data_IF_398281483375
#
_entry.id   IF_398281483375
#
_cell.length_a   1.000
_cell.length_b   1.000
_cell.length_c   1.000
_cell.angle_alpha   90.00
_cell.angle_beta   90.00
_cell.angle_gamma   90.00
#
_symmetry.space_group_name_H-M   'P 1'
#
loop_
_entity.id
_entity.type
_entity.pdbx_description
1 polymer ?
#
# COMPACT_ATOMS: atom_id res chain seq x y z
N UNK A 1 66.29 -23.92 -25.66
CA UNK A 1 65.25 -24.02 -24.39
C UNK A 1 64.23 -24.76 -25.20
N UNK A 2 63.38 -24.99 -24.14
CA UNK A 2 62.77 -25.87 -24.15
C UNK A 2 61.32 -25.77 -24.95
N UNK A 3 60.56 -26.53 -25.89
CA UNK A 3 59.25 -26.15 -27.17
C UNK A 3 58.12 -26.12 -25.61
N UNK A 4 58.09 -26.68 -24.58
CA UNK A 4 57.55 -27.00 -23.75
C UNK A 4 56.93 -25.36 -23.16
N UNK A 5 57.71 -25.06 -22.95
CA UNK A 5 58.40 -23.39 -22.21
C UNK A 5 57.55 -22.07 -23.05
N UNK A 6 57.70 -22.58 -24.32
CA UNK A 6 56.84 -21.80 -25.59
C UNK A 6 56.13 -21.59 -25.49
N UNK A 7 54.79 -22.80 -25.46
CA UNK A 7 53.62 -23.53 -25.87
C UNK A 7 53.22 -22.70 -24.29
N UNK A 8 53.71 -23.41 -23.32
CA UNK A 8 52.82 -22.72 -22.55
C UNK A 8 52.77 -21.45 -22.50
N UNK A 9 53.80 -20.58 -22.55
CA UNK A 9 53.64 -19.08 -22.81
C UNK A 9 52.61 -18.68 -23.70
N UNK A 10 52.48 -19.11 -24.58
CA UNK A 10 51.48 -19.05 -26.42
C UNK A 10 50.24 -19.00 -25.54
N UNK A 11 50.12 -20.09 -25.09
CA UNK A 11 48.25 -20.19 -23.85
C UNK A 11 48.25 -19.44 -23.19
N UNK A 12 48.73 -19.21 -21.95
CA UNK A 12 48.68 -17.95 -21.44
C UNK A 12 48.92 -17.00 -22.01
N UNK A 13 49.14 -16.51 -23.27
CA UNK A 13 49.11 -15.20 -24.00
C UNK A 13 47.77 -15.13 -24.48
N UNK A 14 46.95 -16.27 -24.88
CA UNK A 14 45.93 -16.18 -25.52
C UNK A 14 44.99 -15.88 -24.37
N UNK A 15 44.81 -16.81 -23.12
CA UNK A 15 43.87 -16.60 -21.83
C UNK A 15 44.03 -15.21 -21.93
N UNK A 16 45.04 -14.49 -21.55
CA UNK A 16 45.38 -13.13 -21.18
C UNK A 16 44.72 -12.08 -22.20
N UNK A 17 44.57 -12.21 -23.47
CA UNK A 17 43.92 -11.54 -24.16
C UNK A 17 42.38 -11.51 -24.13
N UNK A 18 42.07 -13.37 -23.74
CA UNK A 18 40.41 -13.61 -23.50
C UNK A 18 40.45 -13.41 -22.25
N UNK A 19 40.86 -12.61 -21.30
CA UNK A 19 40.65 -11.68 -20.30
C UNK A 19 40.69 -10.41 -20.57
N UNK A 20 41.50 -9.43 -21.25
CA UNK A 20 41.34 -8.40 -21.70
C UNK A 20 40.34 -7.80 -21.89
N UNK A 21 39.71 -8.73 -23.25
CA UNK A 21 38.38 -8.75 -23.87
C UNK A 21 37.02 -8.73 -23.31
N UNK A 22 37.28 -10.01 -22.28
CA UNK A 22 36.03 -10.02 -21.42
C UNK A 22 35.57 -9.07 -20.33
N UNK A 23 36.95 -8.51 -19.88
CA UNK A 23 36.84 -7.13 -18.97
C UNK A 23 36.93 -5.69 -19.59
N UNK A 24 36.92 -5.68 -20.35
CA UNK A 24 37.24 -4.37 -21.26
C UNK A 24 38.20 -3.64 -21.00
N UNK A 25 39.26 -4.03 -20.96
CA UNK A 25 40.70 -3.51 -20.40
C UNK A 25 41.28 -2.45 -21.33
N UNK A 26 41.46 -1.06 -20.67
CA UNK A 26 42.14 -0.10 -21.54
C UNK A 26 43.51 -0.68 -22.45
N UNK A 27 43.17 -0.16 -23.42
CA UNK A 27 44.56 -0.28 -24.53
C UNK A 27 45.85 0.02 -23.86
N UNK A 28 45.84 1.48 -22.74
CA UNK A 28 47.66 1.59 -22.45
C UNK A 28 47.50 0.38 -21.70
N UNK A 29 47.03 -0.13 -20.64
CA UNK A 29 47.11 -1.82 -19.90
C UNK A 29 47.97 -2.98 -20.57
N UNK A 30 47.13 -3.06 -21.49
CA UNK A 30 47.78 -4.29 -22.35
C UNK A 30 48.66 -3.62 -23.45
N UNK A 31 49.13 -2.40 -23.78
CA UNK A 31 50.87 -2.26 -24.10
C UNK A 31 52.05 -2.85 -23.76
N UNK A 32 51.65 -2.82 -22.09
CA UNK A 32 52.88 -3.55 -21.10
C UNK A 32 52.66 -4.65 -21.69
N UNK A 33 51.88 -5.54 -21.95
CA UNK A 33 52.40 -6.85 -22.42
C UNK A 33 51.95 -7.09 -23.74
N UNK A 34 52.46 -6.15 -24.77
CA UNK A 34 52.70 -6.50 -26.05
C UNK A 34 53.74 -7.23 -26.71
N UNK A 35 54.68 -7.16 -25.89
CA UNK A 35 56.08 -8.12 -26.03
C UNK A 35 55.75 -9.77 -26.22
N UNK A 36 54.58 -10.26 -24.93
CA UNK A 36 54.16 -11.50 -24.81
C UNK A 36 52.79 -11.64 -26.06
N UNK A 37 52.09 -11.10 -26.58
CA UNK A 37 51.08 -10.71 -27.25
C UNK A 37 51.73 -11.04 -28.89
N UNK A 38 52.46 -10.49 -28.96
CA UNK A 38 53.38 -10.98 -30.24
C UNK A 38 53.62 -12.22 -30.10
N UNK A 39 54.02 -13.06 -29.05
CA UNK A 39 54.49 -14.01 -29.21
C UNK A 39 53.18 -15.64 -29.70
N UNK A 40 51.74 -15.70 -29.55
CA UNK A 40 50.61 -15.52 -30.05
C UNK A 40 50.87 -16.50 -31.40
N UNK A 41 51.57 -15.41 -32.35
CA UNK A 41 51.84 -15.40 -33.95
C UNK A 41 53.24 -15.80 -34.15
N UNK A 42 54.05 -15.76 -33.01
CA UNK A 42 55.78 -16.01 -33.12
C UNK A 42 56.58 -17.91 -33.51
N UNK A 43 56.89 -18.30 -34.25
CA UNK A 43 57.35 -19.80 -34.47
C UNK A 43 58.44 -19.73 -33.12
N UNK A 44 58.58 -21.16 -33.07
CA UNK A 44 59.32 -21.51 -32.26
C UNK A 44 60.81 -21.15 -32.58
N UNK A 45 61.40 -21.43 -34.14
CA UNK A 45 62.84 -21.15 -34.30
C UNK A 45 63.14 -19.47 -34.40
N UNK A 46 61.64 -18.44 -34.65
CA UNK A 46 62.60 -16.97 -34.22
C UNK A 46 62.86 -16.81 -33.01
N UNK A 47 61.76 -17.30 -32.00
CA UNK A 47 62.08 -17.20 -30.84
C UNK A 47 63.10 -17.26 -29.70
N UNK A 48 63.83 -18.72 -30.11
CA UNK A 48 64.80 -19.24 -29.77
C UNK A 48 66.21 -18.05 -29.85
N UNK A 49 66.19 -17.22 -31.19
CA UNK A 49 67.30 -16.79 -30.87
C UNK A 49 67.29 -15.24 -30.17
N UNK A 50 66.17 -14.96 -30.04
CA UNK A 50 65.86 -13.29 -29.37
C UNK A 50 65.47 -13.57 -27.86
N UNK A 51 65.91 -14.34 -26.97
CA UNK A 51 65.63 -14.26 -25.20
C UNK A 51 64.79 -13.90 -24.84
N UNK A 52 63.20 -14.22 -25.40
CA UNK A 52 62.05 -13.59 -25.08
C UNK A 52 61.42 -14.31 -24.20
N UNK A 53 61.91 -15.54 -23.43
CA UNK A 53 61.39 -16.86 -22.65
C UNK A 53 62.35 -16.97 -21.62
N UNK A 54 62.50 -15.80 -20.78
CA UNK A 54 63.04 -15.17 -19.71
C UNK A 54 62.59 -15.60 -18.12
N UNK A 55 62.49 -16.26 -17.07
CA UNK A 55 61.50 -16.97 -16.48
C UNK A 55 61.05 -15.69 -15.86
N UNK A 56 61.48 -14.63 -15.61
CA UNK A 56 60.34 -13.71 -15.28
C UNK A 56 59.30 -12.96 -15.92
N UNK A 57 59.96 -13.22 -17.51
CA UNK A 57 58.70 -12.95 -18.26
C UNK A 57 57.23 -13.93 -18.45
N UNK A 58 57.78 -15.26 -17.95
CA UNK A 58 56.90 -16.31 -17.74
C UNK A 58 55.93 -15.94 -16.47
N UNK A 59 56.58 -15.68 -15.27
CA UNK A 59 56.76 -14.92 -13.86
C UNK A 59 55.55 -14.07 -14.15
N UNK A 60 55.74 -13.25 -14.96
CA UNK A 60 54.99 -11.68 -14.98
C UNK A 60 53.92 -12.01 -15.93
N UNK A 61 53.50 -12.94 -16.44
CA UNK A 61 52.09 -13.25 -17.48
C UNK A 61 51.80 -14.34 -16.05
N UNK A 62 51.89 -14.92 -15.63
CA UNK A 62 51.07 -15.87 -14.39
C UNK A 62 50.62 -14.75 -13.52
N UNK A 63 51.73 -13.58 -12.64
CA UNK A 63 51.21 -12.80 -11.87
C UNK A 63 49.96 -11.81 -12.59
N UNK A 64 49.87 -11.33 -13.67
CA UNK A 64 49.08 -10.52 -14.54
C UNK A 64 47.88 -11.29 -14.62
N UNK A 65 47.66 -12.61 -15.08
CA UNK A 65 46.90 -13.48 -15.15
C UNK A 65 46.16 -13.35 -13.53
N UNK A 66 46.67 -14.07 -13.09
CA UNK A 66 45.89 -13.55 -11.57
C UNK A 66 45.60 -12.90 -11.15
N UNK A 67 46.23 -11.40 -11.35
CA UNK A 67 45.91 -9.75 -10.88
C UNK A 67 44.36 -9.93 -11.52
N UNK A 68 43.95 -10.15 -13.11
CA UNK A 68 43.00 -10.50 -13.77
C UNK A 68 41.65 -11.26 -13.74
N UNK A 69 42.26 -12.61 -12.89
CA UNK A 69 41.15 -13.20 -12.41
C UNK A 69 40.47 -12.98 -10.84
N UNK A 70 41.58 -12.19 -10.38
CA UNK A 70 40.98 -11.34 -9.26
C UNK A 70 40.10 -10.49 -9.42
N UNK A 71 40.73 -9.86 -10.46
CA UNK A 71 39.66 -8.57 -10.53
C UNK A 71 38.44 -8.68 -11.59
N UNK A 72 38.80 -10.07 -12.33
CA UNK A 72 36.86 -10.71 -12.96
C UNK A 72 35.90 -11.13 -11.73
N UNK A 73 36.64 -11.75 -10.48
CA UNK A 73 36.05 -12.16 -9.29
C UNK A 73 35.65 -10.38 -8.62
N UNK A 74 35.85 -9.40 -8.67
CA UNK A 74 35.87 -8.21 -8.30
C UNK A 74 34.54 -7.89 -8.91
N UNK A 75 35.00 -7.37 -10.30
CA UNK A 75 33.65 -6.97 -11.42
C UNK A 75 32.58 -7.43 -11.24
N UNK A 76 33.27 -9.04 -11.41
CA UNK A 76 31.61 -10.11 -11.35
C UNK A 76 30.28 -9.89 -10.12
N UNK A 77 31.00 -9.63 -8.42
CA UNK A 77 30.50 -9.73 -7.72
C UNK A 77 29.73 -8.46 -7.56
N UNK A 78 30.38 -7.00 -8.24
CA UNK A 78 29.68 -5.74 -8.48
C UNK A 78 28.62 -6.28 -8.97
N UNK A 79 28.54 -6.49 -10.00
CA UNK A 79 27.42 -7.04 -11.16
C UNK A 79 26.20 -8.00 -10.58
N UNK A 80 26.87 -8.98 -10.26
CA UNK A 80 26.08 -9.66 -9.26
C UNK A 80 25.00 -9.14 -7.90
N UNK A 81 25.73 -7.66 -7.39
CA UNK A 81 25.32 -7.15 -6.12
C UNK A 81 24.71 -6.14 -6.87
N UNK A 82 24.71 -5.11 -7.89
CA UNK A 82 23.99 -4.70 -8.53
C UNK A 82 22.38 -4.81 -8.80
N UNK A 83 22.58 -6.65 -9.18
CA UNK A 83 21.14 -6.83 -9.52
C UNK A 83 20.39 -7.42 -8.15
N UNK A 84 21.27 -7.68 -7.45
CA UNK A 84 20.55 -8.34 -5.98
C UNK A 84 20.02 -7.22 -5.45
N UNK A 85 20.32 -6.01 -5.65
CA UNK A 85 20.33 -4.51 -4.76
C UNK A 85 18.90 -4.24 -5.55
N UNK A 86 18.90 -4.42 -6.59
CA UNK A 86 17.69 -4.21 -7.67
C UNK A 86 16.38 -4.71 -7.15
N UNK A 87 16.82 -6.05 -6.76
CA UNK A 87 16.03 -7.18 -6.57
C UNK A 87 15.14 -7.34 -4.91
N UNK A 88 15.78 -6.29 -4.31
CA UNK A 88 16.05 -5.65 -2.68
C UNK A 88 14.89 -4.94 -2.62
N UNK A 89 15.42 -3.84 -4.07
CA UNK A 89 14.42 -2.32 -4.22
C UNK A 89 12.80 -3.03 -4.48
N UNK A 90 12.95 -3.65 -5.17
CA UNK A 90 11.72 -4.47 -5.66
C UNK A 90 10.75 -4.51 -4.60
N UNK A 91 11.46 -5.33 -4.27
CA UNK A 91 10.68 -6.40 -2.98
C UNK A 91 10.26 -5.38 -1.60
N UNK A 92 11.03 -4.21 -1.08
CA UNK A 92 11.05 -3.84 0.17
C UNK A 92 10.09 -2.03 -0.56
N UNK A 93 9.70 -1.84 -1.59
CA UNK A 93 9.44 -1.01 -2.28
C UNK A 93 7.25 -1.46 -2.18
N UNK A 94 7.45 -3.24 -2.38
CA UNK A 94 6.17 -3.62 -1.76
C UNK A 94 5.54 -4.31 -0.41
N UNK A 95 6.30 -3.59 0.48
CA UNK A 95 6.83 -4.23 1.60
C UNK A 95 6.47 -5.76 2.32
N UNK A 96 7.58 -6.31 1.31
CA UNK A 96 7.99 -7.84 1.26
C UNK A 96 8.95 -7.64 2.00
N UNK A 97 9.15 -9.04 3.02
CA UNK A 97 10.82 -8.75 3.82
C UNK A 97 11.30 -10.08 2.94
N UNK A 98 12.52 -9.56 2.86
CA UNK A 98 13.90 -10.42 2.23
C UNK A 98 15.12 -10.62 2.90
N UNK A 99 15.54 -11.72 3.24
CA UNK A 99 16.83 -11.62 3.92
C UNK A 99 17.94 -11.64 2.87
N UNK A 100 18.13 -10.43 2.85
CA UNK A 100 19.50 -9.47 2.20
C UNK A 100 20.67 -10.12 2.18
N UNK A 101 20.71 -10.44 3.84
CA UNK A 101 22.03 -10.85 4.02
C UNK A 101 22.67 -12.07 3.87
N UNK A 102 21.92 -13.35 3.64
CA UNK A 102 22.26 -14.35 3.30
C UNK A 102 22.23 -14.69 2.05
N UNK A 103 20.89 -14.15 1.13
CA UNK A 103 21.23 -14.24 0.05
C UNK A 103 22.48 -13.71 -0.39
N UNK A 104 22.95 -12.19 -0.37
CA UNK A 104 24.75 -11.67 -0.20
C UNK A 104 25.81 -12.62 -0.06
N UNK A 105 25.37 -13.22 1.34
CA UNK A 105 26.38 -14.77 1.52
C UNK A 105 26.77 -15.77 0.68
N UNK A 106 25.39 -15.72 0.29
CA UNK A 106 25.04 -17.53 -0.97
C UNK A 106 25.60 -16.67 -2.07
N UNK A 107 25.42 -15.48 -2.80
CA UNK A 107 26.40 -15.21 -3.92
C UNK A 107 27.44 -15.14 -3.69
N UNK A 108 28.30 -14.38 -2.64
CA UNK A 108 29.48 -14.64 -2.26
C UNK A 108 30.29 -16.17 -2.56
N UNK A 109 29.94 -16.76 -1.63
CA UNK A 109 30.66 -18.11 -2.03
C UNK A 109 30.12 -18.52 -3.46
N UNK A 110 29.15 -18.38 -3.77
CA UNK A 110 28.90 -18.86 -5.30
C UNK A 110 30.03 -18.27 -5.65
N UNK A 111 30.11 -16.94 -6.05
CA UNK A 111 31.59 -16.47 -6.95
C UNK A 111 32.68 -16.59 -6.57
N UNK A 112 32.82 -17.23 -5.17
CA UNK A 112 34.36 -17.22 -4.97
C UNK A 112 34.71 -18.82 -4.86
N UNK A 113 33.78 -19.60 -5.23
CA UNK A 113 33.95 -21.06 -5.65
C UNK A 113 34.22 -21.31 -7.11
N UNK A 114 33.76 -20.28 -8.06
CA UNK A 114 34.77 -20.36 -9.57
C UNK A 114 33.42 -21.17 -9.89
N UNK A 115 32.66 -22.22 -9.49
CA UNK A 115 32.17 -23.45 -10.09
C UNK A 115 30.56 -23.28 -11.08
N UNK A 116 30.77 -22.09 -11.41
CA UNK A 116 29.26 -21.77 -12.05
C UNK A 116 29.39 -20.63 -12.96
N UNK A 117 28.81 -20.84 -14.55
CA UNK A 117 28.34 -20.08 -15.33
C UNK A 117 27.98 -18.91 -14.87
N UNK A 118 28.76 -17.74 -15.28
CA UNK A 118 28.48 -16.40 -14.65
C UNK A 118 27.47 -15.57 -15.95
N UNK A 119 27.43 -16.74 -17.20
CA UNK A 119 26.01 -16.48 -17.75
C UNK A 119 24.43 -16.56 -17.32
N UNK A 120 24.34 -18.10 -16.78
CA UNK A 120 23.83 -18.58 -16.44
C UNK A 120 23.21 -17.75 -14.78
N UNK A 121 24.11 -17.32 -14.24
CA UNK A 121 23.98 -16.91 -12.70
C UNK A 121 23.63 -15.49 -12.71
N UNK A 122 23.78 -14.55 -14.00
CA UNK A 122 22.89 -12.93 -14.11
C UNK A 122 21.99 -13.57 -15.05
N UNK A 123 21.54 -14.38 -15.48
CA UNK A 123 20.11 -14.56 -16.57
C UNK A 123 19.36 -15.34 -15.47
N UNK A 124 19.55 -16.21 -14.43
CA UNK A 124 18.74 -16.53 -13.22
C UNK A 124 18.39 -15.43 -12.84
N UNK A 125 19.34 -14.32 -11.96
CA UNK A 125 19.08 -13.14 -11.84
C UNK A 125 18.01 -12.04 -12.19
N UNK A 126 18.13 -11.97 -13.48
CA UNK A 126 17.58 -10.91 -14.53
C UNK A 126 15.73 -11.75 -14.36
N UNK A 127 15.73 -13.17 -14.58
CA UNK A 127 14.86 -13.90 -14.60
C UNK A 127 14.18 -13.48 -12.90
N UNK A 128 14.86 -13.79 -12.05
CA UNK A 128 14.36 -13.39 -10.58
C UNK A 128 13.87 -11.93 -10.42
N UNK A 129 14.55 -10.57 -11.12
CA UNK A 129 14.11 -9.52 -11.17
C UNK A 129 12.63 -9.34 -11.91
N UNK A 130 12.36 -9.81 -13.20
CA UNK A 130 10.91 -9.54 -13.87
C UNK A 130 10.21 -10.51 -13.01
N UNK A 131 10.01 -11.58 -12.21
CA UNK A 131 9.39 -12.01 -11.02
C UNK A 131 8.96 -11.50 -10.32
N UNK A 132 9.49 -10.52 -9.58
CA UNK A 132 9.31 -9.31 -8.39
C UNK A 132 8.88 -8.36 -9.33
N UNK A 133 9.13 -7.55 -10.50
CA UNK A 133 8.62 -7.02 -10.84
C UNK A 133 6.91 -7.05 -11.19
N UNK A 134 6.72 -8.43 -11.75
CA UNK A 134 5.36 -8.80 -11.94
C UNK A 134 4.38 -9.15 -10.45
N UNK A 135 5.47 -9.90 -9.49
CA UNK A 135 4.62 -10.02 -8.24
C UNK A 135 4.34 -8.72 -7.72
N UNK A 136 5.57 -7.16 -7.58
CA UNK A 136 5.26 -6.28 -7.18
C UNK A 136 3.77 -5.49 -8.25
N UNK A 137 3.59 -5.49 -9.48
CA UNK A 137 2.32 -5.14 -9.67
C UNK A 137 1.23 -5.82 -9.56
N UNK A 138 1.17 -6.66 -9.41
CA UNK A 138 0.22 -7.57 -8.53
C UNK A 138 -0.19 -7.08 -7.23
N UNK A 139 0.71 -6.95 -6.57
CA UNK A 139 0.39 -6.10 -5.12
C UNK A 139 -0.03 -4.70 -5.36
N UNK A 140 0.15 -3.85 -6.70
CA UNK A 140 0.17 -2.65 -6.60
C UNK A 140 -1.67 -2.50 -5.79
N UNK A 141 -2.35 -2.66 -6.20
CA UNK A 141 -4.31 -2.65 -6.22
C UNK A 141 -4.41 -2.56 -4.87
N UNK A 142 -3.72 -3.50 -4.01
CA UNK A 142 -3.97 -3.72 -2.87
C UNK A 142 -3.55 -2.71 -2.30
N UNK A 143 -1.58 -2.50 -2.48
CA UNK A 143 -1.00 -1.44 -1.40
C UNK A 143 -1.84 -0.02 -1.75
N UNK A 144 -2.23 0.41 -2.65
CA UNK A 144 -3.33 1.57 -3.24
C UNK A 144 -4.29 1.75 -2.49
N UNK A 145 -4.84 0.75 -2.13
CA UNK A 145 -6.40 0.61 -1.08
C UNK A 145 -5.74 0.38 0.19
N UNK A 146 -4.13 -0.15 0.80
CA UNK A 146 -4.01 -0.26 2.10
C UNK A 146 -3.75 1.35 2.59
N UNK A 147 -3.49 2.23 1.47
CA UNK A 147 -2.61 3.47 1.80
C UNK A 147 -4.18 4.46 2.12
N UNK A 148 -4.71 4.49 1.19
CA UNK A 148 -6.08 5.07 0.84
C UNK A 148 -7.07 4.60 2.44
N UNK A 149 -7.24 3.29 3.16
CA UNK A 149 -7.62 2.88 4.12
C UNK A 149 -7.21 3.59 5.26
N UNK A 150 -5.99 3.24 5.26
CA UNK A 150 -4.61 4.11 6.49
C UNK A 150 -5.41 5.53 6.49
N UNK A 151 -5.31 5.72 5.69
CA UNK A 151 -5.81 7.99 5.58
C UNK A 151 -7.19 7.87 6.31
N UNK A 152 -8.07 6.95 5.67
CA UNK A 152 -9.96 6.79 6.07
C UNK A 152 -9.80 6.55 7.65
N UNK A 153 -9.06 5.68 8.45
CA UNK A 153 -9.43 5.46 9.28
C UNK A 153 -8.07 6.57 10.39
N UNK A 154 -7.15 7.19 9.70
CA UNK A 154 -6.94 8.46 10.97
C UNK A 154 -7.55 9.58 10.56
N UNK A 155 -8.18 9.85 9.76
CA UNK A 155 -9.64 10.85 10.02
C UNK A 155 -10.66 10.18 10.33
N UNK A 156 -10.94 8.87 10.53
CA UNK A 156 -12.33 8.89 11.74
C UNK A 156 -11.94 8.53 12.83
N UNK A 157 -10.52 8.23 13.67
CA UNK A 157 -9.57 8.29 14.86
C UNK A 157 -9.96 10.12 15.25
N UNK A 158 -9.23 10.89 14.22
CA UNK A 158 -9.14 12.28 14.24
C UNK A 158 -10.70 13.13 15.20
N UNK A 159 -11.57 12.48 13.77
CA UNK A 159 -12.86 13.09 14.17
C UNK A 159 -14.10 12.47 15.20
N UNK A 160 -13.24 11.07 15.82
CA UNK A 160 -13.76 10.39 17.41
C UNK A 160 -13.10 11.40 18.69
N UNK A 161 -11.97 11.50 18.39
CA UNK A 161 -10.99 12.63 19.45
C UNK A 161 -11.68 13.75 19.34
N UNK A 162 -12.19 14.31 18.18
CA UNK A 162 -12.90 15.80 18.22
C UNK A 162 -14.28 16.11 19.08
N UNK A 163 -14.76 14.94 18.54
CA UNK A 163 -16.36 14.54 18.82
C UNK A 163 -16.12 14.71 20.80
N UNK A 164 -15.22 14.02 20.85
CA UNK A 164 -15.05 14.37 22.38
C UNK A 164 -14.59 15.03 23.67
N UNK A 165 -14.30 16.61 22.78
CA UNK A 165 -13.84 17.88 23.33
C UNK A 165 -15.05 18.34 24.14
N UNK A 166 -15.85 18.46 24.56
CA UNK A 166 -16.71 19.60 25.24
C UNK A 166 -16.74 21.05 25.03
N UNK A 167 -15.70 21.43 25.44
CA UNK A 167 -15.18 22.86 25.88
C UNK A 167 -15.58 24.01 24.36
N UNK A 168 -15.35 23.16 22.92
CA UNK A 168 -15.69 23.83 21.37
C UNK A 168 -16.68 23.67 21.43
N UNK A 169 -18.16 23.03 22.02
CA UNK A 169 -18.84 22.89 21.49
C UNK A 169 -19.90 24.24 21.77
N UNK A 170 -19.02 25.27 22.90
CA UNK A 170 -20.14 26.31 22.74
C UNK A 170 -20.24 27.24 22.15
N UNK A 171 -19.48 27.28 21.29
CA UNK A 171 -19.40 28.55 20.01
C UNK A 171 -20.64 27.30 18.60
N UNK A 172 -21.70 27.50 18.93
CA UNK A 172 -22.50 26.95 18.20
C UNK A 172 -22.91 27.36 16.91
N UNK A 173 -21.74 26.82 15.78
CA UNK A 173 -22.05 27.13 14.16
C UNK A 173 -23.08 26.30 13.67
N UNK A 174 -23.83 26.88 13.00
CA UNK A 174 -24.64 26.15 11.72
C UNK A 174 -24.78 24.74 11.75
N UNK A 175 -26.71 24.87 11.44
CA UNK A 175 -27.22 23.33 11.31
C UNK A 175 -26.76 22.14 10.42
N UNK A 176 -25.11 22.35 9.70
CA UNK A 176 -24.39 21.04 8.70
C UNK A 176 -23.59 20.67 9.08
N UNK A 177 -23.12 19.78 10.31
CA UNK A 177 -22.38 18.83 10.63
C UNK A 177 -22.93 17.98 10.31
N UNK A 178 -23.60 17.37 9.18
CA UNK A 178 -24.10 16.05 8.86
C UNK A 178 -23.25 15.81 7.96
N UNK A 179 -21.49 15.90 7.69
CA UNK A 179 -20.72 14.98 7.82
C UNK A 179 -19.86 13.51 8.57
N UNK A 180 -20.52 13.56 9.69
CA UNK A 180 -20.16 12.51 10.58
C UNK A 180 -20.54 11.14 10.49
N UNK A 181 -21.86 10.88 9.65
CA UNK A 181 -21.97 9.70 9.00
C UNK A 181 -21.59 9.17 7.72
N UNK A 182 -21.44 9.71 6.53
CA UNK A 182 -20.74 8.95 5.42
C UNK A 182 -19.59 8.37 5.73
N UNK A 183 -18.57 9.16 6.11
CA UNK A 183 -17.21 8.81 6.35
C UNK A 183 -17.24 6.93 7.25
N UNK A 184 -17.77 7.29 8.37
CA UNK A 184 -17.37 5.85 8.69
C UNK A 184 -18.31 4.57 7.96
N UNK A 185 -19.07 4.62 7.55
CA UNK A 185 -19.89 3.93 6.17
C UNK A 185 -18.72 3.23 5.23
N UNK A 186 -18.06 4.62 4.75
CA UNK A 186 -17.23 4.32 3.61
C UNK A 186 -15.57 3.96 4.08
N UNK A 187 -15.35 3.75 5.45
CA UNK A 187 -14.30 3.33 5.65
C UNK A 187 -14.19 1.43 6.29
N UNK A 188 -15.87 1.35 6.64
CA UNK A 188 -16.24 0.11 6.64
C UNK A 188 -16.28 -0.57 5.11
N UNK A 189 -17.01 0.07 4.26
CA UNK A 189 -16.74 -0.70 2.69
C UNK A 189 -15.48 -0.65 2.40
N UNK A 190 -14.31 -0.01 2.67
CA UNK A 190 -12.72 -0.18 2.07
C UNK A 190 -12.77 -1.32 2.62
N UNK A 191 -12.60 -1.35 4.45
CA UNK A 191 -12.02 -2.80 4.57
C UNK A 191 -12.80 -4.28 4.26
N UNK A 192 -13.94 -3.91 3.97
CA UNK A 192 -14.47 -5.20 3.32
C UNK A 192 -14.23 -5.72 1.97
N UNK A 193 -13.70 -4.52 0.92
CA UNK A 193 -13.53 -4.37 -0.04
C UNK A 193 -12.33 -5.34 -0.42
N UNK A 194 -11.42 -4.52 0.66
CA UNK A 194 -10.18 -4.66 0.38
C UNK A 194 -9.84 -6.59 1.33
N UNK A 195 -10.40 -6.63 2.41
CA UNK A 195 -9.85 -7.99 3.02
C UNK A 195 -10.54 -8.95 1.84
N UNK A 196 -11.35 -8.45 1.16
CA UNK A 196 -12.35 -9.77 0.17
C UNK A 196 -11.35 -9.74 -1.27
N UNK A 197 -10.38 -8.77 -1.87
CA UNK A 197 -9.71 -8.44 -2.63
C UNK A 197 -8.21 -9.47 -2.11
N UNK A 198 -7.49 -9.09 -0.54
CA UNK A 198 -6.62 -9.77 -0.72
C UNK A 198 -6.61 -11.55 -0.29
N UNK A 199 -8.00 -11.75 0.00
CA UNK A 199 -8.34 -13.40 0.02
C UNK A 199 -8.14 -13.81 -1.38
N UNK A 200 -8.85 -12.75 -2.33
CA UNK A 200 -8.85 -13.75 -3.88
C UNK A 200 -7.00 -13.28 -4.41
N UNK A 201 -6.22 -12.58 -4.22
CA UNK A 201 -4.92 -12.82 -4.54
C UNK A 201 -4.15 -13.82 -3.75
N UNK A 202 -4.50 -14.03 -1.84
CA UNK A 202 -3.83 -15.08 -1.51
C UNK A 202 -4.26 -16.36 -2.04
N UNK A 203 -5.30 -16.81 -2.69
CA UNK A 203 -5.46 -17.76 -3.45
C UNK A 203 -5.40 -17.72 -4.94
N UNK A 204 -5.03 -16.78 -5.40
CA UNK A 204 -4.62 -16.85 -6.73
C UNK A 204 -2.67 -16.81 -6.40
N UNK A 205 -1.98 -16.65 -5.65
CA UNK A 205 -0.70 -16.43 -5.58
C UNK A 205 -0.48 -17.61 -4.56
N UNK A 206 -1.10 -18.48 -3.67
CA UNK A 206 -0.85 -19.89 -2.68
C UNK A 206 -0.16 -19.09 -1.85
N UNK A 207 -0.06 -17.84 -1.56
CA UNK A 207 0.82 -17.50 -0.54
C UNK A 207 0.38 -16.01 0.28
N UNK A 208 0.41 -15.93 1.72
CA UNK A 208 0.00 -15.17 2.64
C UNK A 208 -0.25 -13.78 2.09
N UNK A 209 -0.80 -12.80 2.04
CA UNK A 209 -0.06 -11.06 1.91
C UNK A 209 0.72 -10.58 2.96
N UNK A 210 1.66 -10.96 3.42
CA UNK A 210 2.69 -9.96 3.97
C UNK A 210 2.58 -8.37 3.96
N UNK A 211 2.15 -7.48 4.77
CA UNK A 211 2.32 -5.85 4.90
C UNK A 211 3.47 -6.02 6.07
N UNK A 212 4.44 -5.30 6.05
CA UNK A 212 5.02 -4.45 7.29
C UNK A 212 5.71 -6.07 8.15
N UNK A 213 5.75 -7.20 7.89
CA UNK A 213 5.58 -8.68 8.07
C UNK A 213 4.79 -9.17 8.78
N UNK A 214 3.41 -8.40 8.64
CA UNK A 214 2.12 -8.70 9.46
C UNK A 214 1.16 -9.27 7.89
N UNK A 215 0.47 -10.52 8.23
CA UNK A 215 -0.76 -11.34 7.39
C UNK A 215 -1.46 -9.74 7.25
N UNK A 216 -1.70 -9.09 6.03
CA UNK A 216 -2.78 -7.94 5.79
C UNK A 216 -4.00 -8.39 6.55
N UNK A 217 -4.62 -9.67 6.25
CA UNK A 217 -5.75 -9.86 6.68
C UNK A 217 -5.79 -9.64 8.51
N UNK A 218 -5.10 -9.77 9.00
CA UNK A 218 -4.79 -9.78 10.34
C UNK A 218 -5.04 -8.50 11.16
N UNK A 219 -4.09 -7.55 10.21
CA UNK A 219 -4.45 -6.01 11.11
C UNK A 219 -5.72 -5.86 10.55
N UNK A 220 -6.52 -6.19 9.42
CA UNK A 220 -7.94 -5.27 9.22
C UNK A 220 -8.59 -6.00 9.99
N UNK A 221 -8.92 -6.92 10.53
CA UNK A 221 -9.84 -7.66 11.34
C UNK A 221 -9.19 -6.93 12.81
N UNK A 222 -8.27 -7.06 13.61
CA UNK A 222 -8.03 -6.02 14.43
C UNK A 222 -8.48 -4.44 14.14
N UNK A 223 -8.49 -3.82 13.04
CA UNK A 223 -9.16 -2.82 12.99
C UNK A 223 -10.07 -2.72 12.98
N UNK A 224 -11.17 -3.76 12.44
CA UNK A 224 -12.77 -3.93 13.14
C UNK A 224 -13.11 -4.17 14.56
N UNK A 225 -12.11 -5.05 15.26
CA UNK A 225 -11.91 -5.27 16.87
C UNK A 225 -12.46 -3.99 17.51
N UNK A 226 -11.34 -2.70 16.85
CA UNK A 226 -11.06 -2.01 17.73
C UNK A 226 -11.90 -0.35 17.50
N UNK A 227 -12.78 -0.20 15.94
CA UNK A 227 -13.95 0.23 15.88
C UNK A 227 -14.92 -0.56 16.14
N UNK A 228 -15.21 -1.74 16.54
CA UNK A 228 -16.64 -1.59 17.34
C UNK A 228 -16.16 -1.78 18.77
N UNK A 229 -15.21 -1.89 19.44
CA UNK A 229 -15.04 -1.35 20.99
C UNK A 229 -15.23 0.30 20.86
N UNK A 230 -14.65 1.25 19.98
CA UNK A 230 -15.15 2.20 19.90
C UNK A 230 -16.63 2.47 20.57
N UNK A 231 -17.35 2.05 19.37
CA UNK A 231 -18.78 2.01 18.89
C UNK A 231 -19.63 1.42 20.44
N UNK A 232 -18.93 0.88 20.91
CA UNK A 232 -19.60 -0.16 22.05
C UNK A 232 -19.43 1.24 23.09
N UNK A 233 -17.83 1.82 23.53
CA UNK A 233 -17.83 2.90 24.27
C UNK A 233 -19.09 3.96 24.20
N UNK A 234 -18.88 4.36 23.02
CA UNK A 234 -19.93 5.38 22.75
C UNK A 234 -21.48 5.09 23.07
N UNK A 235 -21.70 4.11 22.94
CA UNK A 235 -22.94 3.30 23.10
C UNK A 235 -23.03 2.91 24.44
N UNK A 236 -22.07 2.70 25.75
CA UNK A 236 -22.51 2.59 26.87
C UNK A 236 -22.31 4.28 27.51
N UNK A 237 -21.59 5.27 26.83
CA UNK A 237 -21.63 6.37 26.83
C UNK A 237 -22.90 7.15 27.03
N UNK A 238 -23.99 7.02 26.03
CA UNK A 238 -25.27 7.54 25.66
C UNK A 238 -25.95 7.23 26.29
N UNK A 239 -25.86 5.42 26.87
CA UNK A 239 -26.61 4.88 27.95
C UNK A 239 -26.73 5.35 29.28
N UNK A 240 -24.91 5.89 29.65
CA UNK A 240 -25.26 6.49 31.16
C UNK A 240 -25.48 7.95 30.76
N UNK A 241 -25.68 8.45 29.82
CA UNK A 241 -26.00 10.00 29.89
C UNK A 241 -27.45 10.06 30.18
N UNK A 242 -28.53 9.08 29.58
CA UNK A 242 -30.14 8.99 29.56
C UNK A 242 -30.09 8.73 31.15
N UNK A 243 -29.26 8.01 31.88
CA UNK A 243 -30.18 7.17 33.36
C UNK A 243 -29.47 9.00 34.16
N UNK A 244 -28.12 9.23 33.89
CA UNK A 244 -28.44 10.70 34.44
C UNK A 244 -29.58 11.59 34.35
N UNK A 245 -29.73 11.65 33.12
CA UNK A 245 -30.42 12.53 32.67
C UNK A 245 -31.85 12.24 33.11
N UNK A 246 -32.28 10.93 33.48
CA UNK A 246 -33.54 10.24 34.42
C UNK A 246 -33.58 10.40 35.64
N UNK A 247 -32.47 10.44 36.33
CA UNK A 247 -32.45 10.83 37.92
C UNK A 247 -32.27 12.07 38.20
N UNK A 248 -31.74 13.35 37.18
CA UNK A 248 -32.14 14.66 37.12
C UNK A 248 -33.48 15.20 36.81
N UNK A 249 -34.24 14.38 36.21
CA UNK A 249 -35.72 14.72 36.00
C UNK A 249 -36.44 14.49 37.08
N UNK A 250 -35.94 13.14 38.01
CA UNK A 250 -36.35 12.51 39.30
C UNK A 250 -36.41 13.66 40.15
N UNK A 251 -34.91 13.82 40.06
CA UNK A 251 -34.79 14.72 41.55
C UNK A 251 -35.64 16.37 41.39
N UNK A 252 -35.66 17.29 39.92
CA UNK A 252 -36.67 18.33 39.50
C UNK A 252 -37.79 17.64 39.37
N UNK A 253 -38.98 16.75 39.26
CA UNK A 253 -40.30 16.37 39.58
C UNK A 253 -40.33 16.13 41.23
N UNK A 254 -39.18 15.34 42.51
CA UNK A 254 -39.83 15.24 43.75
C UNK A 254 -39.53 16.87 44.01
N UNK A 255 -38.20 17.29 43.92
CA UNK A 255 -37.55 18.81 44.84
C UNK A 255 -38.30 20.04 43.70
N UNK A 256 -39.82 19.85 42.45
CA UNK A 256 -40.46 20.75 41.86
C UNK A 256 -41.30 21.39 42.65
N UNK A 257 -40.88 22.50 43.68
CA UNK A 257 -41.52 23.20 44.15
C UNK A 257 -42.70 23.58 43.75
N UNK A 258 -43.92 23.66 43.76
CA UNK A 258 -45.25 24.14 44.21
C UNK A 258 -44.79 25.32 45.01
N UNK A 259 -44.68 26.68 44.64
CA UNK A 259 -44.42 27.46 45.67
C UNK A 259 -45.95 27.68 45.97
N UNK A 260 -46.52 27.13 47.48
CA UNK A 260 -47.52 26.61 48.27
C UNK A 260 -48.23 27.85 49.15
N UNK A 261 -47.87 29.36 48.46
CA UNK A 261 -48.20 30.45 48.80
C UNK A 261 -49.36 30.50 49.58
N UNK A 262 -50.17 30.30 50.03
CA UNK A 262 -51.95 30.81 50.48
C UNK A 262 -51.98 31.43 51.60
N UNK A 263 -52.14 33.01 51.77
CA UNK A 263 -53.05 33.29 52.27
C UNK A 263 -53.12 34.69 51.63
N UNK A 264 -54.48 35.79 51.73
CA UNK A 264 -55.75 35.78 52.36
C UNK A 264 -56.05 36.12 51.44
N UNK A 265 -57.61 35.95 51.31
CA UNK A 265 -58.75 36.51 50.41
C UNK A 265 -59.34 38.21 50.60
N UNK A 266 -58.85 39.39 50.13
CA UNK A 266 -59.45 40.19 50.56
C UNK A 266 -59.68 40.96 49.15
N UNK A 267 -61.23 41.77 48.67
CA UNK A 267 -60.88 43.23 48.21
C UNK A 267 -61.04 43.66 47.11
N UNK A 268 -62.09 42.98 46.35
CA UNK A 268 -62.50 44.09 45.14
C UNK A 268 -62.11 45.31 44.02
N UNK A 269 -62.58 44.70 42.75
CA UNK A 269 -62.81 45.76 42.51
C UNK A 269 -64.22 45.36 41.09
N UNK A 270 -65.08 46.02 40.54
CA UNK A 270 -65.87 46.07 39.72
C UNK A 270 -66.28 46.18 38.10
N UNK A 271 -67.16 45.91 37.42
CA UNK A 271 -67.29 46.33 36.07
C UNK A 271 -67.29 45.06 34.94
N UNK A 272 -68.22 44.51 34.52
CA UNK A 272 -69.15 43.98 33.22
C UNK A 272 -68.01 44.43 31.87
N UNK A 273 -68.70 43.80 31.04
CA UNK A 273 -68.73 44.30 29.37
C UNK A 273 -68.07 43.27 28.59
N UNK A 274 -68.98 42.38 28.18
CA UNK A 274 -69.69 41.85 27.07
C UNK A 274 -69.13 42.13 25.44
N UNK A 275 -68.62 41.66 24.59
CA UNK A 275 -68.44 41.56 23.23
C UNK A 275 -67.41 41.83 22.22
N UNK A 276 -66.84 41.50 21.16
CA UNK A 276 -66.45 41.85 20.14
C UNK A 276 -64.71 41.56 19.32
N UNK A 277 -64.87 40.67 18.44
CA UNK A 277 -63.74 40.29 17.42
C UNK A 277 -63.90 41.97 16.19
N UNK A 278 -63.36 42.37 15.73
CA UNK A 278 -63.12 43.12 14.67
C UNK A 278 -62.31 42.56 13.62
N UNK A 279 -62.53 42.65 11.98
CA UNK A 279 -61.55 42.03 11.67
C UNK A 279 -60.65 43.41 10.57
N UNK A 280 -59.15 43.17 10.28
CA UNK A 280 -58.67 43.69 9.20
C UNK A 280 -58.66 44.98 8.75
N UNK A 281 -57.49 45.56 8.11
CA UNK A 281 -57.50 46.84 6.87
C UNK A 281 -56.82 46.28 5.77
N UNK A 282 -57.61 46.74 4.39
CA UNK A 282 -57.50 46.37 3.64
C UNK A 282 -56.39 47.17 2.41
N UNK A 283 -56.53 46.42 1.19
CA UNK A 283 -55.72 47.24 -0.25
C UNK A 283 -54.36 46.69 -0.58
N UNK A 284 -54.35 46.44 -1.75
CA UNK A 284 -54.83 46.17 -3.10
C UNK A 284 -53.97 45.68 -4.20
N UNK A 285 -54.93 44.63 -4.89
CA UNK A 285 -54.07 43.72 -6.49
C UNK A 285 -54.30 44.95 -7.40
N UNK A 286 -53.56 45.09 -8.52
CA UNK A 286 -53.89 44.43 -9.43
C UNK A 286 -53.17 43.23 -10.16
N UNK A 287 -53.60 42.64 -11.69
CA UNK A 287 -53.09 42.08 -12.80
C UNK A 287 -51.49 42.23 -12.82
N UNK A 288 -50.77 41.57 -13.73
CA UNK A 288 -51.49 40.15 -14.77
C UNK A 288 -51.17 40.31 -16.13
N UNK A 289 -50.45 39.51 -16.79
CA UNK A 289 -50.21 38.88 -17.96
C UNK A 289 -49.17 39.47 -19.34
N UNK A 290 -48.63 38.91 -19.99
CA UNK A 290 -48.04 39.47 -21.11
C UNK A 290 -46.48 39.76 -20.95
N UNK A 291 -45.72 39.17 -21.80
CA UNK A 291 -45.75 37.95 -22.83
C UNK A 291 -44.19 37.71 -23.50
N UNK A 292 -44.36 36.21 -24.09
CA UNK A 292 -43.52 36.46 -25.45
C UNK A 292 -42.01 36.65 -25.73
N UNK A 293 -41.27 35.93 -26.48
CA UNK A 293 -41.05 34.24 -26.63
C UNK A 293 -39.43 33.85 -26.81
N UNK A 294 -39.33 33.19 -27.16
CA UNK A 294 -37.92 32.52 -27.56
C UNK A 294 -38.30 30.85 -27.67
N UNK A 295 -38.13 30.56 -28.66
CA UNK A 295 -38.50 28.55 -28.76
C UNK A 295 -37.24 28.19 -29.61
N UNK A 296 -36.98 26.69 -28.74
CA UNK A 296 -36.44 25.95 -30.03
C UNK A 296 -36.48 24.88 -29.41
N UNK A 297 -37.26 23.71 -30.10
CA UNK A 297 -36.78 22.58 -30.34
C UNK A 297 -35.40 21.47 -29.78
N UNK A 298 -35.22 20.03 -29.30
CA UNK A 298 -36.33 18.89 -29.31
C UNK A 298 -36.24 18.03 -29.07
N UNK A 299 -36.83 16.75 -28.68
CA UNK A 299 -36.75 15.24 -28.77
C UNK A 299 -35.58 14.83 -27.37
N UNK A 300 -35.83 13.34 -27.14
CA UNK A 300 -36.82 12.61 -27.06
C UNK A 300 -36.63 11.85 -25.51
N UNK A 301 -38.13 10.97 -24.94
CA UNK A 301 -38.50 10.07 -24.59
C UNK A 301 -37.55 8.80 -23.46
N UNK A 302 -37.82 8.95 -22.67
CA UNK A 302 -37.30 7.82 -21.35
C UNK A 302 -38.35 7.22 -20.79
N UNK A 303 -39.42 6.57 -20.50
CA UNK A 303 -40.07 6.32 -19.55
C UNK A 303 -39.60 5.21 -18.24
N UNK A 304 -39.43 5.52 -16.77
CA UNK A 304 -39.61 4.24 -15.88
C UNK A 304 -39.73 4.70 -14.37
N UNK A 305 -40.76 5.01 -13.76
CA UNK A 305 -41.24 4.99 -12.39
C UNK A 305 -40.94 3.48 -11.97
N UNK A 306 -40.84 3.20 -11.50
CA UNK A 306 -41.10 1.39 -10.88
C UNK A 306 -40.55 1.75 -9.12
N UNK A 307 -41.14 1.77 -8.27
CA UNK A 307 -41.06 1.07 -7.17
C UNK A 307 -41.38 -0.26 -6.61
N UNK A 308 -40.45 -1.00 -6.12
CA UNK A 308 -40.07 -2.15 -5.76
C UNK A 308 -40.91 -2.43 -4.21
N UNK A 309 -42.37 -3.00 -4.24
CA UNK A 309 -43.18 -3.27 -3.09
C UNK A 309 -42.17 -4.47 -2.05
N UNK A 310 -42.04 -4.14 -1.02
CA UNK A 310 -41.63 -5.32 -0.21
C UNK A 310 -42.58 -6.53 0.30
N UNK A 311 -42.36 -7.71 0.41
CA UNK A 311 -43.46 -8.18 0.69
C UNK A 311 -42.58 -9.59 0.98
N UNK A 312 -42.80 -9.98 2.23
CA UNK A 312 -41.94 -11.59 2.66
C UNK A 312 -42.83 -12.37 2.75
N UNK A 313 -42.54 -13.72 2.09
CA UNK A 313 -42.93 -14.98 2.22
C UNK A 313 -42.21 -16.29 3.02
N UNK A 314 -42.57 -16.39 3.80
CA UNK A 314 -42.15 -17.89 4.92
C UNK A 314 -43.18 -19.03 4.75
N UNK A 315 -42.68 -19.94 3.63
CA UNK A 315 -43.02 -21.26 3.87
C UNK A 315 -43.05 -21.57 5.46
N UNK A 316 -43.62 -22.52 6.25
CA UNK A 316 -43.24 -23.13 7.23
C UNK A 316 -43.96 -24.10 6.97
N UNK A 317 -43.21 -25.23 7.91
CA UNK A 317 -43.51 -26.59 8.29
C UNK A 317 -45.06 -27.77 7.85
N UNK A 318 -44.85 -29.03 7.10
CA UNK A 318 -43.99 -30.49 7.77
C UNK A 318 -44.12 -31.27 6.75
N UNK A 319 -43.94 -32.38 6.80
CA UNK A 319 -43.90 -33.65 8.05
C UNK A 319 -43.55 -35.06 7.60
N UNK A 320 -43.15 -35.78 8.67
CA UNK A 320 -42.88 -37.26 8.32
C UNK A 320 -41.78 -38.10 7.71
N UNK A 321 -41.20 -38.54 8.82
CA UNK A 321 -40.37 -39.47 8.66
C UNK A 321 -40.77 -40.80 8.38
N UNK A 322 -39.46 -41.63 7.71
CA UNK A 322 -39.70 -43.04 7.99
C UNK A 322 -38.37 -43.47 6.85
N UNK A 323 -37.49 -44.79 7.83
CA UNK A 323 -36.85 -44.80 8.79
C UNK A 323 -35.87 -45.91 9.13
N UNK A 324 -34.78 -45.93 9.66
CA UNK A 324 -34.15 -46.94 10.04
C UNK A 324 -33.31 -46.49 11.22
#
# INVERSE_FOLDING_TARGET
MNIITFLQIQELAKFLVELWDLMEMPIDEQKAFSHVTRLISASVDEVSIRGCLSADVIKQVEVEVQRLNILKASKMKEIVFKRQNELEEIYRGVHMDVDSESARQILTSLIESGNIDMSELLQNMDDQIRKAKEHALSRRDILDRVEKWKFAAEEEKWLDEYERVPVLNVFKIGPETKLTRPLGHASIAMVENLTAKVKAWEVEKEIPFLYEKVPLLQSLDEYNVQRQLREEEKRKSREQKRLNEQLAVEQETMFGSRSATKKPLSQSTHTNTTVGTPTGRRMHTPSGRYGTSGAKDRRESGRGNIIPVNYVALPKDDSVSRGN
#
